data_IF_587841730491
#
_entry.id   IF_587841730491
#
_cell.length_a   1.000
_cell.length_b   1.000
_cell.length_c   1.000
_cell.angle_alpha   90.00
_cell.angle_beta   90.00
_cell.angle_gamma   90.00
#
_symmetry.space_group_name_H-M   'P 1'
#
loop_
_entity.id
_entity.type
_entity.pdbx_description
1 polymer ?
#
# COMPACT_ATOMS: atom_id res chain seq x y z
N UNK A 1 -29.36 48.81 16.14
CA UNK A 1 -27.80 48.54 16.41
C UNK A 1 -27.75 46.87 16.61
N UNK A 2 -26.54 46.81 15.75
CA UNK A 2 -26.51 45.05 15.89
C UNK A 2 -26.76 44.35 14.75
N UNK A 3 -25.74 44.41 14.13
CA UNK A 3 -25.22 42.93 13.57
C UNK A 3 -23.94 43.21 12.67
N UNK A 4 -22.72 42.68 13.18
CA UNK A 4 -21.88 42.39 12.27
C UNK A 4 -21.62 41.21 11.94
N UNK A 5 -21.34 40.85 10.37
CA UNK A 5 -21.19 39.58 10.22
C UNK A 5 -19.81 39.46 9.65
N UNK A 6 -18.97 38.24 10.20
CA UNK A 6 -17.75 38.36 10.06
C UNK A 6 -17.30 38.07 8.27
N UNK A 7 -16.72 38.00 7.72
CA UNK A 7 -16.08 37.96 6.67
C UNK A 7 -15.58 36.15 6.20
N UNK A 8 -15.79 35.17 7.05
CA UNK A 8 -15.36 33.98 6.41
C UNK A 8 -15.49 33.78 4.88
N UNK A 9 -13.84 33.74 4.91
CA UNK A 9 -13.89 33.37 2.90
C UNK A 9 -13.43 31.85 2.60
N UNK A 10 -14.95 31.45 2.76
CA UNK A 10 -14.98 30.05 2.34
C UNK A 10 -15.50 30.15 0.69
N UNK A 11 -14.63 30.37 -0.19
CA UNK A 11 -15.12 30.26 -1.49
C UNK A 11 -15.98 28.54 -1.88
N UNK A 12 -17.25 29.01 -1.68
CA UNK A 12 -17.97 27.60 -1.90
C UNK A 12 -17.98 27.96 -3.92
N UNK A 13 -17.32 26.93 -3.82
CA UNK A 13 -17.18 26.54 -5.74
C UNK A 13 -18.67 26.71 -5.96
N UNK A 14 -18.89 27.48 -6.78
CA UNK A 14 -20.70 27.53 -7.00
C UNK A 14 -20.97 26.14 -8.59
N UNK A 15 -21.69 25.63 -8.33
CA UNK A 15 -21.93 24.41 -9.56
C UNK A 15 -21.61 25.50 -10.96
N UNK A 16 -22.31 26.40 -11.27
CA UNK A 16 -21.89 27.22 -12.29
C UNK A 16 -20.12 27.45 -12.69
N UNK A 17 -19.51 27.51 -11.50
CA UNK A 17 -18.22 27.90 -12.01
C UNK A 17 -17.56 26.12 -12.02
N UNK A 18 -18.14 25.16 -11.75
CA UNK A 18 -17.89 23.77 -12.11
C UNK A 18 -18.21 23.69 -13.13
N UNK A 19 -18.89 23.73 -13.82
CA UNK A 19 -19.26 23.86 -15.28
C UNK A 19 -18.75 25.08 -16.66
N UNK A 20 -17.51 26.14 -15.57
CA UNK A 20 -16.90 26.45 -16.61
C UNK A 20 -15.94 25.80 -17.71
N UNK A 21 -16.49 26.22 -19.25
CA UNK A 21 -15.17 25.58 -19.87
C UNK A 21 -14.07 25.89 -19.54
N UNK A 22 -13.30 25.08 -19.29
CA UNK A 22 -11.65 25.56 -19.18
C UNK A 22 -11.09 26.25 -20.78
N UNK A 23 -11.13 27.68 -20.23
CA UNK A 23 -10.25 28.85 -21.32
C UNK A 23 -9.03 28.44 -20.67
N UNK A 24 -8.02 27.44 -21.91
CA UNK A 24 -6.39 27.39 -21.46
C UNK A 24 -5.84 28.84 -21.48
N UNK A 25 -4.59 29.25 -20.94
CA UNK A 25 -4.19 30.56 -21.22
C UNK A 25 -3.09 30.25 -23.03
N UNK A 26 -2.77 31.42 -23.61
CA UNK A 26 -2.61 31.54 -24.54
C UNK A 26 -0.79 30.52 -24.35
N UNK A 27 -0.33 31.35 -23.79
CA UNK A 27 0.94 30.25 -23.17
C UNK A 27 0.59 28.33 -22.68
N UNK A 28 -0.41 28.16 -22.58
CA UNK A 28 -0.90 26.45 -22.34
C UNK A 28 -1.38 26.30 -23.75
N UNK A 29 -1.77 26.32 -24.71
CA UNK A 29 -2.33 26.62 -25.56
C UNK A 29 -1.37 26.56 -26.93
N UNK A 30 -0.25 27.69 -26.93
CA UNK A 30 0.69 27.57 -28.21
C UNK A 30 2.49 27.04 -27.38
N UNK A 31 2.62 28.15 -26.49
CA UNK A 31 4.06 27.86 -26.07
C UNK A 31 4.31 26.27 -25.18
N UNK A 32 3.16 25.84 -24.09
CA UNK A 32 3.89 25.04 -23.84
C UNK A 32 4.33 23.54 -24.92
N UNK A 33 2.95 23.58 -26.29
CA UNK A 33 3.51 22.42 -27.01
C UNK A 33 3.90 22.58 -28.13
N UNK A 34 4.47 23.99 -28.40
CA UNK A 34 5.60 23.94 -29.28
C UNK A 34 6.96 24.10 -28.34
N UNK A 35 7.18 23.89 -27.27
CA UNK A 35 8.02 23.70 -26.64
C UNK A 35 8.41 22.26 -26.35
N UNK A 36 7.34 21.54 -26.23
CA UNK A 36 7.13 19.95 -26.31
C UNK A 36 7.28 19.67 -27.62
N UNK A 37 6.80 20.17 -28.78
CA UNK A 37 7.51 19.42 -30.05
C UNK A 37 8.73 19.81 -30.11
N UNK A 38 9.42 20.62 -29.96
CA UNK A 38 10.97 20.76 -30.53
C UNK A 38 11.48 19.62 -30.61
N UNK A 39 11.19 19.12 -28.81
CA UNK A 39 12.16 17.72 -28.52
C UNK A 39 11.19 16.61 -29.06
N UNK A 40 10.04 16.61 -29.07
CA UNK A 40 9.14 15.46 -29.24
C UNK A 40 9.04 14.99 -30.89
N UNK A 41 9.39 16.00 -31.75
CA UNK A 41 9.18 15.60 -33.21
C UNK A 41 11.05 14.67 -33.90
N UNK A 42 11.79 15.41 -33.59
CA UNK A 42 12.91 14.60 -33.52
C UNK A 42 13.35 13.04 -32.88
N UNK A 43 12.44 12.99 -31.92
CA UNK A 43 12.61 11.52 -31.15
C UNK A 43 11.52 11.03 -31.71
N UNK A 44 10.60 11.10 -32.40
CA UNK A 44 9.36 10.66 -33.11
C UNK A 44 10.17 10.44 -34.25
N UNK A 45 10.67 11.38 -35.32
CA UNK A 45 11.49 10.64 -36.41
C UNK A 45 12.55 9.69 -36.16
N UNK A 46 13.18 10.06 -35.08
CA UNK A 46 14.69 8.63 -34.79
C UNK A 46 13.86 7.72 -34.29
N UNK A 47 13.01 7.18 -33.56
CA UNK A 47 11.87 5.99 -33.32
C UNK A 47 12.01 5.68 -34.83
N UNK A 48 10.94 5.81 -35.52
CA UNK A 48 10.77 5.35 -36.83
C UNK A 48 11.56 4.92 -38.04
N UNK A 49 12.20 6.19 -38.22
CA UNK A 49 13.64 5.95 -39.10
C UNK A 49 14.16 5.35 -38.70
N UNK A 50 15.10 5.14 -37.89
CA UNK A 50 16.21 4.34 -37.11
C UNK A 50 15.85 3.02 -36.63
N UNK A 51 15.26 3.68 -35.42
CA UNK A 51 15.18 2.32 -34.23
C UNK A 51 13.94 1.41 -34.92
N UNK A 52 13.01 1.30 -35.70
CA UNK A 52 12.09 0.91 -35.75
C UNK A 52 12.81 -0.36 -37.23
N UNK A 53 13.20 0.46 -38.25
CA UNK A 53 13.80 -0.45 -39.35
C UNK A 53 15.07 -1.45 -38.97
N UNK A 54 15.78 -0.57 -37.69
CA UNK A 54 17.00 -1.68 -37.42
C UNK A 54 16.32 -3.12 -36.67
N UNK A 55 14.99 -2.64 -35.99
CA UNK A 55 14.66 -3.46 -34.76
C UNK A 55 14.02 -4.58 -35.33
N UNK A 56 14.74 -5.76 -35.61
CA UNK A 56 14.08 -6.84 -36.03
C UNK A 56 13.40 -7.42 -34.87
N UNK A 57 11.89 -7.77 -35.18
CA UNK A 57 11.36 -8.42 -33.77
C UNK A 57 11.57 -9.85 -33.72
N UNK A 58 12.02 -9.96 -32.34
CA UNK A 58 12.43 -11.55 -32.22
C UNK A 58 11.48 -12.33 -31.21
N UNK A 59 10.51 -13.08 -31.28
CA UNK A 59 9.53 -13.85 -30.36
C UNK A 59 10.17 -14.28 -29.19
N UNK A 60 9.70 -13.53 -27.87
CA UNK A 60 9.99 -14.09 -26.81
C UNK A 60 8.87 -14.85 -25.95
N UNK A 61 8.93 -15.66 -25.20
CA UNK A 61 8.05 -16.60 -24.62
C UNK A 61 7.98 -16.56 -22.80
N UNK A 62 6.97 -16.33 -22.34
CA UNK A 62 7.03 -16.65 -20.90
C UNK A 62 7.04 -17.92 -20.32
N UNK A 63 8.52 -17.95 -20.01
CA UNK A 63 8.57 -19.36 -19.10
C UNK A 63 7.38 -20.06 -18.18
N UNK A 64 6.98 -21.51 -18.86
CA UNK A 64 5.72 -21.77 -18.25
C UNK A 64 6.62 -22.56 -16.66
N UNK A 65 6.77 -22.88 -15.89
CA UNK A 65 6.98 -23.86 -14.36
C UNK A 65 5.49 -24.60 -14.64
N UNK A 66 5.95 -26.04 -14.72
CA UNK A 66 5.25 -27.22 -13.98
C UNK A 66 4.70 -27.24 -12.49
N UNK A 67 3.91 -27.58 -11.83
CA UNK A 67 3.80 -27.88 -10.17
C UNK A 67 4.36 -29.09 -9.93
N UNK A 68 5.22 -28.78 -8.81
CA UNK A 68 6.16 -29.89 -8.81
C UNK A 68 5.75 -30.32 -7.25
N UNK A 69 5.65 -31.29 -6.76
CA UNK A 69 5.31 -31.88 -5.23
C UNK A 69 6.00 -31.07 -3.94
N UNK A 70 4.56 -30.79 -3.33
CA UNK A 70 4.97 -29.57 -2.09
C UNK A 70 5.82 -30.54 -0.78
N UNK A 71 6.08 -29.81 0.20
CA UNK A 71 7.05 -30.43 1.05
C UNK A 71 6.54 -31.34 1.94
N UNK A 72 4.64 -31.25 2.17
CA UNK A 72 4.38 -32.19 3.47
C UNK A 72 4.24 -33.70 2.27
N UNK A 73 4.54 -33.94 1.18
CA UNK A 73 4.46 -35.23 0.38
C UNK A 73 5.83 -35.72 0.24
N UNK A 74 6.46 -35.49 0.32
CA UNK A 74 8.35 -35.60 0.26
C UNK A 74 8.48 -36.82 1.39
N UNK A 75 9.36 -37.95 1.12
CA UNK A 75 9.73 -38.52 2.06
C UNK A 75 10.96 -37.58 2.51
N UNK A 76 11.53 -37.88 4.14
CA UNK A 76 12.55 -37.08 4.61
C UNK A 76 13.59 -37.35 4.18
N UNK A 77 13.82 -38.44 3.44
CA UNK A 77 15.55 -38.46 3.16
C UNK A 77 15.68 -38.40 1.95
N UNK A 78 14.19 -38.13 1.27
CA UNK A 78 14.34 -37.88 -0.48
C UNK A 78 14.58 -36.39 -0.66
N UNK A 79 16.20 -36.10 -0.72
CA UNK A 79 16.80 -34.38 -1.14
C UNK A 79 16.43 -34.45 -2.44
N UNK A 80 15.96 -34.49 -2.77
CA UNK A 80 15.57 -34.33 -4.49
C UNK A 80 14.38 -33.57 -4.56
N UNK A 81 13.22 -34.75 -3.95
CA UNK A 81 12.40 -34.32 -3.33
C UNK A 81 12.20 -32.71 -3.08
N UNK A 82 12.98 -32.42 -1.86
CA UNK A 82 13.15 -31.47 -0.83
C UNK A 82 13.70 -30.06 -1.73
N UNK A 83 14.94 -30.46 -2.92
CA UNK A 83 15.59 -29.65 -3.61
C UNK A 83 14.38 -28.88 -4.62
N UNK A 84 13.24 -29.39 -5.05
CA UNK A 84 12.98 -29.37 -5.97
C UNK A 84 11.34 -28.41 -5.40
N UNK A 85 11.26 -28.73 -4.59
CA UNK A 85 9.72 -28.15 -3.66
C UNK A 85 10.70 -26.78 -3.08
N UNK A 86 11.62 -26.52 -2.52
CA UNK A 86 12.62 -25.42 -2.10
C UNK A 86 12.43 -24.62 -3.37
N UNK A 87 12.84 -25.00 -4.19
CA UNK A 87 12.95 -24.17 -5.90
C UNK A 87 11.61 -23.56 -5.79
N UNK A 88 10.36 -24.55 -6.22
CA UNK A 88 9.06 -23.75 -6.44
C UNK A 88 8.71 -22.89 -5.57
N UNK A 89 8.92 -23.27 -3.74
CA UNK A 89 8.67 -22.13 -3.13
C UNK A 89 8.98 -20.53 -2.74
N UNK A 90 10.33 -20.71 -3.32
CA UNK A 90 11.75 -19.88 -3.89
C UNK A 90 10.71 -18.63 -4.61
N UNK A 91 10.31 -19.69 -6.02
CA UNK A 91 9.83 -18.84 -7.09
C UNK A 91 7.97 -18.26 -6.76
N UNK A 92 7.66 -19.05 -5.84
CA UNK A 92 6.37 -18.77 -5.48
C UNK A 92 6.66 -17.47 -4.53
N UNK A 93 7.72 -17.34 -3.87
CA UNK A 93 7.85 -16.37 -2.69
C UNK A 93 8.38 -14.75 -3.73
N UNK A 94 8.90 -14.59 -4.97
CA UNK A 94 9.20 -13.63 -5.87
C UNK A 94 7.60 -13.28 -6.38
N UNK A 95 7.10 -13.94 -6.95
CA UNK A 95 5.85 -13.98 -7.29
C UNK A 95 5.02 -13.11 -6.64
N UNK A 96 4.45 -13.65 -5.35
CA UNK A 96 4.27 -12.81 -4.38
C UNK A 96 4.83 -11.55 -3.79
N UNK A 97 5.69 -11.93 -3.85
CA UNK A 97 6.43 -10.08 -3.90
C UNK A 97 5.78 -9.03 -4.67
N UNK A 98 5.99 -9.49 -6.51
CA UNK A 98 5.80 -8.91 -7.06
C UNK A 98 4.22 -8.40 -7.33
N UNK A 99 3.34 -9.32 -6.58
CA UNK A 99 1.91 -9.23 -6.59
C UNK A 99 1.88 -7.83 -5.73
N UNK A 100 2.38 -8.19 -4.56
CA UNK A 100 2.48 -6.81 -3.67
C UNK A 100 3.04 -5.29 -3.84
N UNK A 101 4.29 -5.60 -4.83
CA UNK A 101 4.72 -4.20 -5.74
C UNK A 101 3.83 -3.72 -6.35
N UNK A 102 2.73 -4.64 -7.18
CA UNK A 102 2.15 -4.10 -8.37
C UNK A 102 0.46 -3.36 -7.46
N UNK A 103 -0.04 -4.10 -6.59
CA UNK A 103 -1.09 -3.49 -5.60
C UNK A 103 -0.85 -2.28 -4.82
N UNK A 104 1.00 -2.15 -4.60
CA UNK A 104 1.41 -1.15 -3.96
C UNK A 104 1.50 0.01 -4.81
N UNK A 105 2.02 -0.41 -5.65
CA UNK A 105 1.80 0.81 -6.95
C UNK A 105 0.66 1.74 -7.34
N UNK A 106 -0.45 0.60 -7.39
CA UNK A 106 -2.20 1.01 -7.85
C UNK A 106 -2.47 2.00 -6.27
N UNK A 107 -2.12 1.38 -5.66
CA UNK A 107 -2.42 2.66 -4.58
C UNK A 107 -1.87 3.85 -4.37
N UNK A 108 -0.30 3.70 -4.61
CA UNK A 108 0.05 5.46 -4.49
C UNK A 108 -0.36 6.10 -5.72
N UNK A 109 -0.30 5.52 -7.25
CA UNK A 109 -1.04 6.16 -8.46
C UNK A 109 -2.83 6.88 -7.76
N UNK A 110 -3.49 5.67 -7.13
CA UNK A 110 -4.75 6.64 -7.12
C UNK A 110 -4.53 7.45 -5.53
N UNK A 111 -3.58 7.07 -4.83
CA UNK A 111 -3.54 8.70 -4.09
C UNK A 111 -3.04 9.61 -4.62
N UNK A 112 -1.85 9.64 -5.40
CA UNK A 112 -1.43 10.74 -6.18
C UNK A 112 -2.19 11.18 -7.35
N UNK A 113 -3.15 10.70 -7.41
CA UNK A 113 -4.14 11.75 -8.49
C UNK A 113 -4.70 12.57 -7.91
N UNK A 114 -5.56 11.71 -6.57
CA UNK A 114 -6.95 12.51 -5.85
C UNK A 114 -5.88 12.95 -4.37
N UNK A 115 -4.46 13.35 -4.42
CA UNK A 115 -3.97 14.02 -3.18
C UNK A 115 -3.88 15.55 -3.34
N UNK A 116 -4.64 16.17 -3.87
CA UNK A 116 -5.41 17.28 -3.19
C UNK A 116 -6.74 17.64 -2.09
N UNK A 117 -7.06 16.57 -2.26
CA UNK A 117 -8.49 16.42 -1.28
C UNK A 117 -8.23 15.13 -0.50
N UNK A 118 -7.94 14.85 0.57
CA UNK A 118 -8.32 13.51 1.51
C UNK A 118 -9.40 13.09 1.41
N UNK A 119 -10.70 13.90 1.89
CA UNK A 119 -11.92 12.70 1.39
C UNK A 119 -12.00 11.94 0.00
N UNK A 120 -11.70 12.82 -0.78
CA UNK A 120 -11.62 11.97 -2.22
C UNK A 120 -10.57 11.22 -2.36
N UNK A 121 -10.12 10.81 -1.99
CA UNK A 121 -8.76 9.78 -1.69
C UNK A 121 -9.54 8.50 -1.09
N UNK A 122 -10.32 8.82 0.09
CA UNK A 122 -10.92 8.10 1.22
C UNK A 122 -12.52 7.49 0.70
N UNK A 123 -13.07 8.20 -1.06
CA UNK A 123 -14.20 7.63 -1.31
C UNK A 123 -13.81 6.98 -2.57
N UNK A 124 -12.47 7.31 -3.21
CA UNK A 124 -12.05 6.44 -4.58
C UNK A 124 -11.46 5.33 -4.20
N UNK A 125 -10.07 5.58 -3.59
CA UNK A 125 -9.18 4.91 -3.67
C UNK A 125 -9.08 3.66 -2.27
N UNK A 126 -10.53 3.91 -1.16
CA UNK A 126 -10.56 2.73 -0.60
C UNK A 126 -10.23 1.42 -0.93
N UNK A 127 -11.39 0.93 -1.43
CA UNK A 127 -11.06 -0.47 -2.00
C UNK A 127 -9.57 -1.02 -2.81
N UNK A 128 -8.85 -0.15 -3.10
CA UNK A 128 -7.47 -0.48 -3.96
C UNK A 128 -6.72 -0.40 -2.01
N UNK A 129 -6.75 0.21 -1.44
CA UNK A 129 -6.09 0.46 -0.32
C UNK A 129 -6.08 -1.07 0.91
N UNK A 130 -7.72 -1.00 1.03
CA UNK A 130 -7.82 -2.28 1.75
C UNK A 130 -7.39 -4.01 0.73
N UNK A 131 -7.43 -3.69 -0.45
CA UNK A 131 -6.69 -4.65 -1.28
C UNK A 131 -5.18 -4.86 -1.10
N UNK A 132 -4.81 -3.88 -0.89
CA UNK A 132 -3.21 -3.72 -0.74
C UNK A 132 -2.79 -4.59 0.62
N UNK A 133 -3.59 -3.46 1.59
CA UNK A 133 -3.97 -3.97 3.21
C UNK A 133 -3.42 -5.61 3.67
N UNK A 134 -4.78 -6.16 3.12
CA UNK A 134 -5.32 -6.97 3.42
C UNK A 134 -4.00 -8.16 2.35
N UNK A 135 -3.51 -7.79 1.40
CA UNK A 135 -2.34 -8.87 0.59
C UNK A 135 -1.38 -8.85 1.62
N UNK A 136 -1.01 -7.24 1.98
CA UNK A 136 0.38 -7.23 2.52
C UNK A 136 0.30 -7.94 3.81
N UNK A 137 -0.66 -7.95 4.32
CA UNK A 137 -0.97 -8.87 5.95
C UNK A 137 -0.54 -10.23 5.43
N UNK A 138 -1.69 -10.77 4.60
CA UNK A 138 -1.41 -12.27 4.08
C UNK A 138 -0.03 -12.76 3.84
N UNK A 139 0.61 -11.78 3.24
CA UNK A 139 1.92 -11.48 2.26
C UNK A 139 3.54 -12.03 3.89
N UNK A 140 2.58 -10.81 4.69
CA UNK A 140 2.89 -11.15 6.28
C UNK A 140 3.11 -12.45 7.19
N UNK A 141 1.59 -12.40 6.81
CA UNK A 141 1.67 -13.73 7.92
C UNK A 141 2.19 -15.14 7.13
N UNK A 142 2.80 -15.35 5.74
CA UNK A 142 3.18 -16.65 5.05
C UNK A 142 4.71 -16.56 5.15
N UNK A 143 5.24 -14.82 4.87
CA UNK A 143 6.84 -14.81 4.97
C UNK A 143 7.28 -14.10 5.93
N UNK A 144 6.60 -13.57 7.07
CA UNK A 144 7.10 -12.41 8.12
C UNK A 144 7.61 -13.14 9.34
N UNK A 145 8.54 -12.67 9.81
CA UNK A 145 9.15 -13.53 10.94
C UNK A 145 10.60 -14.03 10.83
N UNK A 146 10.20 -14.73 9.04
CA UNK A 146 11.26 -15.93 8.65
C UNK A 146 12.85 -15.41 8.64
N UNK A 147 13.82 -16.12 9.39
CA UNK A 147 15.02 -15.57 8.73
C UNK A 147 15.47 -15.34 7.29
N UNK A 148 16.61 -15.08 7.27
CA UNK A 148 17.19 -14.76 5.81
C UNK A 148 17.67 -16.00 4.97
N UNK A 149 17.59 -17.19 5.97
CA UNK A 149 18.29 -18.29 5.41
C UNK A 149 17.09 -19.30 5.28
N UNK A 150 15.81 -18.57 4.78
CA UNK A 150 14.78 -19.68 5.68
C UNK A 150 14.51 -20.81 4.28
N UNK A 151 14.47 -22.20 4.41
CA UNK A 151 13.76 -22.82 3.58
C UNK A 151 11.93 -23.40 3.65
N UNK A 152 11.90 -23.80 2.87
CA UNK A 152 10.40 -23.99 2.64
C UNK A 152 9.89 -24.88 3.86
N UNK A 153 10.91 -26.00 4.59
CA UNK A 153 10.38 -26.35 6.11
C UNK A 153 10.11 -25.41 7.40
N UNK A 154 11.03 -24.24 7.09
CA UNK A 154 10.44 -23.48 7.95
C UNK A 154 9.22 -22.70 7.68
N UNK A 155 8.68 -22.31 6.27
CA UNK A 155 7.61 -21.97 5.80
C UNK A 155 6.61 -22.87 6.40
N UNK A 156 6.40 -24.35 6.51
CA UNK A 156 5.72 -25.51 6.95
C UNK A 156 5.30 -25.36 7.70
N UNK A 157 6.71 -25.51 8.50
CA UNK A 157 6.27 -25.39 10.42
C UNK A 157 5.68 -24.20 10.91
N UNK A 158 5.64 -23.07 10.52
CA UNK A 158 5.16 -21.78 10.61
C UNK A 158 3.69 -22.11 10.18
N UNK A 159 3.35 -22.48 9.22
CA UNK A 159 2.05 -23.00 8.89
C UNK A 159 1.38 -23.58 9.80
N UNK A 160 2.66 -24.63 10.15
CA UNK A 160 1.83 -25.87 11.35
C UNK A 160 1.51 -25.31 12.69
N UNK A 161 2.42 -24.29 12.92
CA UNK A 161 1.99 -23.44 14.25
C UNK A 161 1.18 -22.71 14.49
N UNK A 162 0.45 -22.31 13.46
CA UNK A 162 -0.97 -21.27 12.90
C UNK A 162 -1.40 -22.57 13.13
N UNK A 163 -1.72 -23.21 12.67
CA UNK A 163 -3.09 -24.25 12.63
C UNK A 163 -3.05 -25.16 13.60
N UNK A 164 -2.29 -25.67 14.79
CA UNK A 164 -2.31 -25.65 16.25
C UNK A 164 -2.58 -24.85 16.66
N UNK A 165 -2.53 -23.60 16.73
CA UNK A 165 -3.09 -22.66 17.69
C UNK A 165 -4.82 -22.37 17.31
N UNK A 166 -4.76 -22.05 15.94
CA UNK A 166 -6.34 -22.30 15.41
C UNK A 166 -7.03 -23.25 16.15
N UNK A 167 -6.77 -24.37 16.25
CA UNK A 167 -7.02 -25.37 16.96
C UNK A 167 -7.47 -25.19 18.33
N UNK A 168 -6.71 -24.95 19.04
CA UNK A 168 -6.88 -24.35 20.29
C UNK A 168 -7.58 -23.42 21.01
N UNK A 169 -7.62 -22.07 19.77
CA UNK A 169 -8.11 -20.71 19.84
C UNK A 169 -9.59 -20.07 19.24
N UNK A 170 -9.46 -20.68 18.01
CA UNK A 170 -10.38 -20.76 17.07
C UNK A 170 -9.26 -19.78 16.27
N UNK A 171 -9.84 -19.30 15.03
CA UNK A 171 -9.93 -18.49 14.23
C UNK A 171 -8.70 -17.33 14.85
N UNK A 172 -7.52 -16.93 14.09
CA UNK A 172 -6.67 -16.12 14.34
C UNK A 172 -7.74 -14.89 14.85
N UNK A 173 -7.76 -14.01 15.84
CA UNK A 173 -8.51 -12.49 15.74
C UNK A 173 -9.73 -12.75 16.47
N UNK A 174 -10.52 -13.84 16.27
CA UNK A 174 -11.71 -14.60 16.78
C UNK A 174 -11.44 -15.20 18.19
N UNK A 175 -10.32 -15.35 18.25
CA UNK A 175 -10.42 -16.56 19.81
C UNK A 175 -11.07 -15.84 20.91
N UNK A 176 -11.58 -16.05 21.66
CA UNK A 176 -12.36 -15.59 23.48
C UNK A 176 -11.08 -15.32 23.76
N UNK A 177 -10.29 -16.11 24.22
CA UNK A 177 -8.63 -15.68 24.98
C UNK A 177 -8.17 -14.66 24.21
N UNK A 178 -7.80 -14.76 22.92
CA UNK A 178 -7.57 -13.61 22.50
C UNK A 178 -8.46 -11.99 22.44
N UNK A 179 -9.55 -12.38 22.68
CA UNK A 179 -10.13 -10.77 22.80
C UNK A 179 -10.09 -10.35 24.34
N UNK A 180 -10.04 -11.49 25.10
CA UNK A 180 -10.08 -11.31 26.54
C UNK A 180 -8.55 -10.78 26.87
N UNK A 181 -7.57 -11.05 26.25
CA UNK A 181 -5.54 -10.73 26.21
C UNK A 181 -5.41 -9.38 25.33
N UNK A 182 -6.30 -8.87 24.57
CA UNK A 182 -6.14 -7.83 24.15
C UNK A 182 -6.96 -6.78 24.77
N UNK A 183 -8.14 -7.27 25.29
CA UNK A 183 -8.83 -6.02 26.56
C UNK A 183 -8.06 -5.67 27.41
N UNK A 184 -7.29 -7.07 27.66
CA UNK A 184 -6.71 -6.79 29.24
C UNK A 184 -5.04 -6.09 28.61
N UNK A 185 -4.59 -6.20 27.66
CA UNK A 185 -3.77 -5.78 26.99
C UNK A 185 -3.61 -4.22 26.62
N UNK A 186 -5.27 -3.16 26.01
CA UNK A 186 -5.85 -2.37 25.86
C UNK A 186 -5.76 -1.79 27.23
N UNK A 187 -6.62 -2.63 28.23
CA UNK A 187 -6.18 -1.56 29.56
C UNK A 187 -5.18 -1.47 30.19
N UNK A 188 -4.41 -2.43 30.17
CA UNK A 188 -2.45 -2.08 30.11
C UNK A 188 -1.87 -1.06 29.64
N UNK A 189 -2.23 -0.83 28.69
CA UNK A 189 -1.62 0.41 27.56
C UNK A 189 -2.63 1.44 28.16
N UNK A 190 -3.36 1.65 28.44
CA UNK A 190 -4.19 2.72 28.68
C UNK A 190 -4.10 2.79 30.27
N UNK A 191 -3.66 2.33 30.77
CA UNK A 191 -3.09 2.33 32.02
C UNK A 191 -1.72 3.31 32.20
N UNK A 192 -0.78 2.46 31.19
CA UNK A 192 0.34 2.81 31.14
C UNK A 192 0.45 4.31 30.64
N UNK A 193 -0.97 4.87 29.71
CA UNK A 193 -0.54 6.47 29.16
C UNK A 193 -1.30 6.98 29.98
N UNK A 194 -2.33 7.18 31.18
CA UNK A 194 -2.33 7.48 32.03
C UNK A 194 -1.13 7.77 32.69
N UNK A 195 -0.21 7.12 33.47
CA UNK A 195 1.09 7.09 33.56
C UNK A 195 1.90 8.52 33.15
N UNK A 196 2.34 8.11 31.91
CA UNK A 196 2.75 9.48 30.96
C UNK A 196 1.97 10.69 31.05
N UNK A 197 0.52 10.75 31.34
CA UNK A 197 -0.74 12.07 31.18
C UNK A 197 -0.16 12.69 32.33
N UNK A 198 0.92 13.02 33.60
CA UNK A 198 1.12 13.70 34.54
C UNK A 198 1.49 14.67 34.20
N UNK A 199 2.82 14.75 33.77
CA UNK A 199 3.74 16.09 33.54
C UNK A 199 4.38 16.00 32.25
N UNK A 200 4.54 15.16 31.26
CA UNK A 200 5.19 15.18 29.61
C UNK A 200 3.72 15.25 28.75
N UNK A 201 2.17 15.23 29.34
CA UNK A 201 1.50 15.22 28.40
C UNK A 201 1.42 16.58 28.58
N UNK A 202 1.17 17.55 29.47
CA UNK A 202 1.19 19.06 30.34
C UNK A 202 2.53 19.84 29.07
N UNK A 203 3.38 19.26 29.84
CA UNK A 203 4.58 19.58 28.63
C UNK A 203 4.11 19.97 27.17
N UNK A 204 3.58 19.09 26.54
CA UNK A 204 3.48 18.76 25.15
C UNK A 204 2.46 19.56 24.79
N UNK A 205 1.08 19.61 25.84
CA UNK A 205 0.36 20.68 25.37
C UNK A 205 0.31 21.88 25.36
N UNK A 206 1.23 22.65 26.40
CA UNK A 206 1.88 23.95 26.37
C UNK A 206 2.47 23.98 25.13
N UNK A 207 3.41 23.02 24.70
CA UNK A 207 4.51 23.49 23.15
C UNK A 207 3.54 23.51 21.81
N UNK A 208 2.54 22.39 22.37
CA UNK A 208 1.77 22.29 20.67
C UNK A 208 0.85 23.32 20.66
N UNK A 209 0.41 23.98 21.88
CA UNK A 209 0.02 26.04 21.77
C UNK A 209 0.17 26.87 20.55
N UNK A 210 1.60 26.94 20.46
CA UNK A 210 2.47 27.75 19.53
C UNK A 210 2.00 27.44 18.35
N UNK A 211 1.09 27.85 17.35
CA UNK A 211 0.04 27.68 16.30
C UNK A 211 -1.24 27.55 15.99
N UNK A 212 -2.26 27.08 16.64
CA UNK A 212 -3.23 26.46 16.69
C UNK A 212 -4.53 28.19 16.32
N UNK A 213 -4.77 27.83 15.51
CA UNK A 213 -6.04 28.60 15.45
C UNK A 213 -7.25 28.43 16.76
N UNK A 214 -8.24 29.66 16.84
CA UNK A 214 -8.59 29.56 18.52
C UNK A 214 -9.80 28.62 17.86
N UNK A 215 -10.10 28.01 16.18
CA UNK A 215 -11.22 27.16 16.85
C UNK A 215 -11.39 25.64 17.12
N UNK A 216 -10.30 25.38 17.41
CA UNK A 216 -10.24 23.99 17.57
C UNK A 216 -9.58 24.17 19.33
N UNK A 217 -9.73 24.95 19.91
CA UNK A 217 -9.86 24.38 21.99
C UNK A 217 -10.96 23.93 21.94
N UNK A 218 -11.47 22.81 23.13
CA UNK A 218 -12.45 22.40 23.51
C UNK A 218 -13.05 23.45 24.15
#
# INVERSE_FOLDING_TARGET
MGHGDDDDGHHDISREELMRPYQPSFMQTHFVPFLFSIVDVPVTFFREHIVEKLRKPYPYYHRRFRRVPTIETCALDDLVCFHEANMQYERDRAVDKNILRILRRRRDECRAWYKFDEEDVQRFCKDIIVEHEEAAVNFFIKYGELSWNTDVSHAFMKQKHRMLWERRHGPVGTGQRSAVDVARAVESADKAAEQEDSMLATLRRITSRAGLPKELRP
#
